data_IF_033230338015
#
_entry.id   IF_033230338015
#
_cell.length_a   1.000
_cell.length_b   1.000
_cell.length_c   1.000
_cell.angle_alpha   90.00
_cell.angle_beta   90.00
_cell.angle_gamma   90.00
#
_symmetry.space_group_name_H-M   'P 1'
#
loop_
_entity.id
_entity.type
_entity.pdbx_description
1 polymer ?
#
# COMPACT_ATOMS: atom_id res chain seq x y z
N UNK A 1 -10.43 1.59 -11.55
CA UNK A 1 -10.51 1.18 -10.56
C UNK A 1 -11.14 -0.54 -11.26
N UNK A 2 -10.07 -1.55 -11.09
CA UNK A 2 -11.44 -2.50 -12.19
C UNK A 2 -11.08 -3.58 -11.53
N UNK A 3 -10.31 -3.89 -10.53
CA UNK A 3 -9.75 -5.02 -9.93
C UNK A 3 -10.09 -5.59 -8.71
N UNK A 4 -10.57 -4.18 -7.39
CA UNK A 4 -10.79 -4.37 -6.50
C UNK A 4 -12.52 -3.78 -6.01
N UNK A 5 -12.60 -2.90 -6.47
CA UNK A 5 -14.00 -1.97 -6.44
C UNK A 5 -14.53 -2.87 -7.41
N UNK A 6 -14.31 -4.12 -7.96
CA UNK A 6 -15.17 -5.33 -9.17
C UNK A 6 -15.64 -6.50 -8.53
N UNK A 7 -15.15 -6.48 -7.39
CA UNK A 7 -15.12 -7.65 -6.47
C UNK A 7 -16.86 -7.47 -5.72
N UNK A 8 -17.05 -8.80 -5.11
CA UNK A 8 -18.45 -8.87 -4.16
C UNK A 8 -18.70 -7.55 -3.14
N UNK A 9 -19.11 -6.87 -2.59
CA UNK A 9 -19.57 -5.68 -1.58
C UNK A 9 -18.84 -6.30 -0.54
N UNK A 10 -19.46 -7.45 0.39
CA UNK A 10 -19.20 -8.65 1.65
C UNK A 10 -16.97 -8.86 1.11
N UNK A 11 -16.75 -8.82 0.37
CA UNK A 11 -15.26 -9.26 0.10
C UNK A 11 -14.02 -8.35 1.17
N UNK A 12 -13.58 -9.13 2.00
CA UNK A 12 -12.79 -8.77 3.21
C UNK A 12 -11.70 -7.90 2.73
N UNK A 13 -11.28 -6.86 2.60
CA UNK A 13 -10.04 -6.57 2.30
C UNK A 13 -8.70 -5.91 3.01
N UNK A 14 -7.64 -7.11 3.41
CA UNK A 14 -6.87 -7.39 4.16
C UNK A 14 -5.60 -6.01 3.86
N UNK A 15 -5.39 -5.00 4.03
CA UNK A 15 -4.32 -4.07 3.94
C UNK A 15 -2.59 -4.44 4.43
N UNK A 16 -1.68 -4.30 3.73
CA UNK A 16 -0.30 -4.67 4.21
C UNK A 16 -0.03 -3.84 5.28
N UNK A 17 -0.43 -2.50 5.67
CA UNK A 17 -0.18 -1.78 6.57
C UNK A 17 -1.43 -0.73 6.93
N UNK A 18 -1.64 -0.44 8.34
CA UNK A 18 -2.31 0.51 9.04
C UNK A 18 -1.68 0.85 10.12
N UNK A 19 -2.16 2.27 10.02
CA UNK A 19 -1.17 3.03 11.34
C UNK A 19 -2.60 3.93 12.34
N UNK A 20 -3.81 3.38 12.15
CA UNK A 20 -4.49 3.93 12.80
C UNK A 20 -5.18 2.38 13.84
N UNK A 21 -4.55 1.13 13.70
CA UNK A 21 -5.00 0.63 14.56
C UNK A 21 -5.99 -0.73 13.74
N UNK A 22 -6.35 -0.10 12.60
CA UNK A 22 -7.20 -1.32 12.15
C UNK A 22 -6.26 -1.99 11.39
N UNK A 23 -7.82 -3.28 11.70
CA UNK A 23 -7.71 -4.66 10.60
C UNK A 23 -7.68 -5.41 9.54
N UNK A 24 -8.79 -5.17 9.20
CA UNK A 24 -9.98 -5.24 8.31
C UNK A 24 -10.61 -4.67 8.04
N UNK A 25 -11.36 -3.97 6.20
CA UNK A 25 -12.54 -3.36 5.43
C UNK A 25 -13.24 -4.50 4.72
N UNK A 26 -14.08 -3.59 4.08
CA UNK A 26 -14.71 -4.17 2.53
C UNK A 26 -14.54 -3.61 1.62
N UNK A 27 -15.18 -4.06 0.40
CA UNK A 27 -14.98 -3.25 -0.52
C UNK A 27 -15.80 -2.19 -0.87
N UNK A 28 -17.17 -2.39 0.19
CA UNK A 28 -18.07 -1.56 0.31
C UNK A 28 -17.79 -0.25 1.14
N UNK A 29 -17.45 -0.68 2.08
CA UNK A 29 -16.97 0.41 3.10
C UNK A 29 -15.73 1.68 2.14
N UNK A 30 -14.81 0.95 1.43
CA UNK A 30 -13.51 1.72 1.04
C UNK A 30 -14.45 2.10 -0.56
N UNK A 31 -15.48 1.69 -0.85
CA UNK A 31 -16.41 2.91 -2.12
C UNK A 31 -16.64 3.72 -1.17
N UNK A 32 -17.70 3.41 -0.35
CA UNK A 32 -18.46 4.66 0.02
C UNK A 32 -17.39 5.59 0.69
N UNK A 33 -16.95 5.45 1.84
CA UNK A 33 -16.26 6.08 3.11
C UNK A 33 -14.45 6.07 2.47
N UNK A 34 -13.82 5.30 1.77
CA UNK A 34 -12.37 5.92 1.48
C UNK A 34 -12.09 7.37 1.09
N UNK A 35 -11.76 8.28 1.33
CA UNK A 35 -11.16 9.72 1.36
C UNK A 35 -11.03 10.38 0.23
N UNK A 36 -9.81 8.81 -0.19
CA UNK A 36 -9.38 9.38 -2.11
C UNK A 36 -9.48 8.52 -2.91
N UNK A 37 -9.84 7.15 -2.57
CA UNK A 37 -10.55 6.84 -4.18
C UNK A 37 -12.15 6.55 -4.29
N UNK A 38 -12.75 7.48 -3.18
CA UNK A 38 -14.18 7.72 -3.48
C UNK A 38 -14.32 8.96 -3.97
N UNK A 39 -13.21 9.74 -4.20
CA UNK A 39 -13.50 10.34 -5.34
C UNK A 39 -12.85 10.77 -6.58
N UNK A 40 -13.52 11.22 -8.04
CA UNK A 40 -12.89 11.77 -8.99
C UNK A 40 -11.39 11.20 -9.44
N UNK A 41 -11.38 10.93 -10.53
CA UNK A 41 -9.67 10.27 -10.54
C UNK A 41 -8.94 12.03 -10.90
N UNK A 42 -9.69 12.87 -11.25
CA UNK A 42 -8.59 14.44 -11.55
C UNK A 42 -8.26 14.69 -9.74
N UNK A 43 -9.37 14.71 -8.84
CA UNK A 43 -9.69 14.47 -7.56
C UNK A 43 -8.67 13.75 -6.76
N UNK A 44 -8.41 12.80 -7.19
CA UNK A 44 -7.84 12.07 -6.45
C UNK A 44 -5.84 12.00 -7.02
N UNK A 45 -5.62 12.73 -7.92
CA UNK A 45 -4.45 12.73 -8.79
C UNK A 45 -4.09 13.96 -7.94
N UNK A 46 -4.97 14.85 -7.72
CA UNK A 46 -4.32 16.45 -7.40
C UNK A 46 -4.26 16.29 -5.50
N UNK A 47 -4.76 15.33 -4.82
CA UNK A 47 -4.80 14.82 -3.25
C UNK A 47 -3.74 14.31 -3.23
N UNK A 48 -3.25 13.01 -4.31
CA UNK A 48 -1.89 12.48 -4.02
C UNK A 48 -0.69 13.24 -4.46
N UNK A 49 -0.71 14.13 -5.31
CA UNK A 49 0.10 15.03 -5.63
C UNK A 49 0.70 16.02 -4.50
N UNK A 50 -0.13 16.48 -3.28
CA UNK A 50 -0.02 17.80 -2.39
C UNK A 50 0.17 17.15 -1.26
N UNK A 51 0.17 16.15 -0.94
CA UNK A 51 0.55 14.98 0.48
C UNK A 51 1.90 15.28 1.02
N UNK A 52 2.60 16.22 0.29
CA UNK A 52 4.12 16.35 1.03
C UNK A 52 4.72 15.98 1.57
N UNK A 53 4.82 14.44 1.21
CA UNK A 53 5.29 13.60 2.70
C UNK A 53 6.88 13.39 2.29
N UNK A 54 7.34 13.24 3.88
CA UNK A 54 9.15 12.67 3.56
C UNK A 54 9.83 11.62 2.89
N UNK A 55 10.53 11.69 2.75
CA UNK A 55 11.25 10.75 2.23
C UNK A 55 11.12 9.75 2.89
N UNK A 56 10.99 8.14 2.42
CA UNK A 56 10.64 7.01 3.10
C UNK A 56 11.75 6.50 3.76
N UNK A 57 11.70 6.62 4.49
CA UNK A 57 13.08 6.26 5.36
C UNK A 57 13.93 4.80 5.45
N UNK A 58 13.44 3.98 4.74
CA UNK A 58 14.43 2.31 4.53
C UNK A 58 14.12 2.18 2.79
N UNK A 59 13.97 3.06 2.24
CA UNK A 59 13.34 3.04 0.29
C UNK A 59 15.09 2.32 0.28
N UNK A 60 15.67 3.27 0.75
CA UNK A 60 17.23 2.99 -0.15
C UNK A 60 18.10 1.90 0.30
N UNK A 61 17.06 1.26 1.14
CA UNK A 61 18.06 -0.42 1.73
C UNK A 61 16.54 -1.05 1.21
N UNK A 62 15.76 -1.13 1.67
CA UNK A 62 14.25 -1.90 1.53
C UNK A 62 14.24 -2.63 -0.51
N UNK A 63 14.60 -1.71 -0.86
CA UNK A 63 14.07 -1.79 -2.47
C UNK A 63 15.41 -2.56 -3.47
N UNK A 64 16.69 -1.89 -2.92
CA UNK A 64 17.67 -2.95 -3.48
C UNK A 64 17.71 -4.34 -2.93
N UNK A 65 17.09 -4.80 -1.34
CA UNK A 65 17.29 -6.03 -0.95
C UNK A 65 15.94 -6.94 -1.58
N UNK A 66 14.70 -5.81 -1.79
CA UNK A 66 13.72 -6.91 -2.10
C UNK A 66 14.03 -7.10 -3.63
N UNK A 67 14.76 -6.51 -4.90
CA UNK A 67 14.66 -6.47 -6.18
C UNK A 67 15.77 -7.53 -6.20
N UNK A 68 16.51 -8.14 -5.31
CA UNK A 68 17.04 -10.03 -4.99
C UNK A 68 16.51 -10.72 -3.99
N UNK A 69 14.84 -10.59 -3.94
CA UNK A 69 14.34 -11.37 -3.16
C UNK A 69 14.68 -11.47 -1.49
N UNK A 70 15.34 -10.42 -1.27
CA UNK A 70 15.77 -10.43 -0.04
C UNK A 70 17.53 -11.14 0.32
N UNK A 71 17.85 -11.72 -0.61
CA UNK A 71 18.91 -12.54 -0.84
C UNK A 71 19.62 -11.30 -0.30
N UNK A 72 21.13 -12.02 0.42
CA UNK A 72 22.34 -11.39 1.14
C UNK A 72 23.83 -11.95 0.53
N UNK A 73 24.27 -11.22 -0.40
CA UNK A 73 25.66 -12.26 -0.88
C UNK A 73 26.64 -12.18 0.25
N UNK A 74 26.51 -12.83 0.99
CA UNK A 74 27.15 -13.50 2.66
C UNK A 74 27.36 -14.19 1.80
N UNK A 75 28.93 -14.64 1.75
CA UNK A 75 29.72 -15.98 2.21
C UNK A 75 29.37 -16.83 3.30
N UNK A 76 29.61 -17.81 3.36
CA UNK A 76 29.21 -18.57 4.34
C UNK A 76 30.10 -18.26 5.90
N UNK A 77 29.80 -17.43 6.59
CA UNK A 77 30.93 -17.51 7.70
C UNK A 77 31.58 -18.87 8.32
N UNK A 78 32.71 -19.47 7.75
CA UNK A 78 33.10 -20.71 7.90
C UNK A 78 33.58 -20.72 10.01
N UNK A 79 32.15 -21.67 10.16
CA UNK A 79 32.51 -21.93 11.75
C UNK A 79 33.96 -22.33 11.99
#
# INVERSE_FOLDING_TARGET
MNQIFTLPNDTLLYPAHDYKGFTVTTVEEEILYNPRLAKDEETFKNIMKDLNLAYPKMIDVAVPANMVCGLQDVAPKAI
#
